data_IF_079076078723
#
_entry.id   IF_079076078723
#
_cell.length_a   1.000
_cell.length_b   1.000
_cell.length_c   1.000
_cell.angle_alpha   90.00
_cell.angle_beta   90.00
_cell.angle_gamma   90.00
#
_symmetry.space_group_name_H-M   'P 1'
#
loop_
_entity.id
_entity.type
_entity.pdbx_description
1 polymer ?
#
# COMPACT_ATOMS: atom_id res chain seq x y z
N UNK A 1 -18.01 19.92 4.92
CA UNK A 1 -16.55 19.78 4.49
C UNK A 1 -16.61 18.87 2.99
N UNK A 2 -15.53 18.90 2.26
CA UNK A 2 -15.55 18.08 1.45
C UNK A 2 -13.72 17.84 1.03
N UNK A 3 -13.63 16.32 0.05
CA UNK A 3 -12.30 15.86 0.43
C UNK A 3 -11.90 15.90 -1.41
N UNK A 4 -10.68 15.98 -1.23
CA UNK A 4 -9.73 15.70 -3.12
C UNK A 4 -9.33 14.49 -2.29
N UNK A 5 -9.59 13.46 -3.57
CA UNK A 5 -8.46 11.88 -3.68
C UNK A 5 -8.11 12.22 -5.25
N UNK A 6 -6.72 11.75 -5.22
CA UNK A 6 -5.93 10.97 -6.34
C UNK A 6 -6.17 9.42 -6.89
N UNK A 7 -6.62 9.37 -7.50
CA UNK A 7 -6.67 7.87 -8.35
C UNK A 7 -5.71 7.35 -9.08
N UNK A 8 -4.59 6.77 -8.94
CA UNK A 8 -3.48 6.01 -9.98
C UNK A 8 -3.96 4.61 -10.07
N UNK A 9 -3.50 4.13 -11.35
CA UNK A 9 -4.20 2.74 -11.74
C UNK A 9 -2.97 2.27 -13.03
N UNK A 10 -3.60 1.55 -13.62
CA UNK A 10 -3.16 0.86 -15.16
C UNK A 10 -3.21 1.95 -16.09
N UNK A 11 -4.03 3.09 -15.81
CA UNK A 11 -4.02 4.37 -16.71
C UNK A 11 -2.82 5.08 -17.25
N UNK A 12 -2.76 5.90 -18.43
CA UNK A 12 -2.24 7.08 -18.59
C UNK A 12 -2.04 7.69 -17.79
N UNK A 13 -3.09 8.01 -16.96
CA UNK A 13 -3.58 9.58 -16.41
C UNK A 13 -3.71 9.04 -14.68
N UNK A 14 -3.57 9.79 -13.52
CA UNK A 14 -4.06 10.32 -12.89
C UNK A 14 -4.89 11.37 -11.88
N UNK A 15 -6.14 10.55 -12.09
CA UNK A 15 -7.33 11.31 -11.87
C UNK A 15 -7.66 11.74 -10.38
N UNK A 16 -8.43 12.90 -10.54
CA UNK A 16 -8.42 13.82 -8.68
C UNK A 16 -10.04 13.90 -8.76
N UNK A 17 -10.44 13.17 -8.12
CA UNK A 17 -11.23 13.09 -7.87
C UNK A 17 -12.33 14.30 -6.18
N UNK A 18 -13.43 14.28 -6.33
CA UNK A 18 -14.27 15.40 -5.53
C UNK A 18 -15.11 14.53 -4.37
N UNK A 19 -14.82 14.28 -3.49
CA UNK A 19 -15.61 13.40 -2.38
C UNK A 19 -16.48 14.80 -1.71
N UNK A 20 -17.79 14.86 -1.63
CA UNK A 20 -18.63 15.37 -1.13
C UNK A 20 -20.12 14.55 -0.10
N UNK A 21 -19.40 14.63 1.51
CA UNK A 21 -20.48 13.42 1.92
C UNK A 21 -21.81 13.86 1.95
N UNK A 22 -22.12 15.18 2.41
CA UNK A 22 -23.05 16.03 3.03
C UNK A 22 -24.36 15.67 1.47
N UNK A 23 -23.66 15.56 -0.01
CA UNK A 23 -24.13 15.23 -0.88
C UNK A 23 -24.29 13.24 -1.10
N UNK A 24 -23.51 12.90 -0.90
CA UNK A 24 -23.09 11.62 -1.20
C UNK A 24 -22.49 11.25 -2.26
N UNK A 25 -21.83 12.46 -2.85
CA UNK A 25 -21.40 12.43 -3.90
C UNK A 25 -20.10 12.32 -4.67
N UNK A 26 -19.69 11.78 -5.53
CA UNK A 26 -18.06 11.53 -5.44
C UNK A 26 -17.90 11.94 -7.70
N UNK A 27 -17.06 12.86 -7.84
CA UNK A 27 -16.98 13.30 -9.23
C UNK A 27 -15.59 13.37 -9.70
N UNK A 28 -15.40 13.48 -10.83
CA UNK A 28 -13.86 13.91 -11.58
C UNK A 28 -14.15 15.22 -11.48
N UNK A 29 -12.90 15.88 -10.93
CA UNK A 29 -12.78 17.10 -11.29
C UNK A 29 -11.14 17.48 -11.92
N UNK A 30 -10.58 16.80 -12.40
CA UNK A 30 -9.44 16.67 -12.61
C UNK A 30 -8.78 15.53 -13.33
N UNK A 31 -8.30 15.30 -14.50
CA UNK A 31 -7.47 14.10 -15.48
C UNK A 31 -5.96 14.89 -15.42
N UNK A 32 -5.06 14.26 -15.31
CA UNK A 32 -3.73 14.83 -15.47
C UNK A 32 -2.91 13.41 -16.34
N UNK A 33 -1.83 13.76 -17.05
CA UNK A 33 -1.42 12.82 -17.73
C UNK A 33 0.13 12.60 -16.90
N UNK A 34 0.48 10.96 -16.97
CA UNK A 34 1.28 10.71 -15.74
C UNK A 34 2.09 9.58 -16.48
N UNK A 35 2.08 9.07 -17.89
CA UNK A 35 2.54 8.20 -18.21
C UNK A 35 1.95 6.84 -18.27
N UNK A 36 2.63 5.90 -18.01
CA UNK A 36 1.74 4.60 -18.44
C UNK A 36 1.85 3.90 -16.75
N UNK A 37 0.95 3.36 -16.31
CA UNK A 37 0.78 2.98 -14.58
C UNK A 37 1.29 3.41 -13.40
N UNK A 38 0.42 5.04 -13.52
CA UNK A 38 0.68 5.33 -11.83
C UNK A 38 0.26 4.64 -11.07
N UNK A 39 0.82 2.89 -10.60
CA UNK A 39 0.07 2.18 -9.82
C UNK A 39 0.02 2.18 -8.32
N UNK A 40 1.18 2.74 -7.86
CA UNK A 40 1.24 3.67 -6.53
C UNK A 40 1.08 5.00 -6.53
N UNK A 41 0.91 5.39 -5.70
CA UNK A 41 1.12 7.42 -5.05
C UNK A 41 1.04 7.29 -3.81
N UNK A 42 2.34 8.54 -3.45
CA UNK A 42 2.34 8.86 -1.99
C UNK A 42 2.56 10.24 -2.16
N UNK A 43 2.30 10.76 -0.57
CA UNK A 43 2.64 12.19 -0.34
C UNK A 43 3.58 12.81 0.05
N UNK A 44 4.09 13.88 -0.05
CA UNK A 44 5.54 14.23 0.73
C UNK A 44 4.52 14.36 2.43
N UNK A 45 5.51 14.14 3.31
CA UNK A 45 4.81 14.22 4.83
C UNK A 45 4.18 15.93 5.07
N UNK A 46 4.95 16.59 4.61
CA UNK A 46 4.89 18.02 5.09
C UNK A 46 4.37 18.95 4.62
N UNK A 47 4.36 18.71 2.68
CA UNK A 47 3.63 19.52 2.00
C UNK A 47 2.93 18.48 0.75
N UNK A 48 1.50 19.25 1.59
CA UNK A 48 0.44 18.29 1.15
C UNK A 48 0.22 18.74 -0.70
N UNK A 49 0.82 19.56 -1.49
CA UNK A 49 0.89 20.18 -2.67
C UNK A 49 1.89 19.14 -3.55
N UNK A 50 2.40 18.04 -3.00
CA UNK A 50 3.64 17.31 -3.08
C UNK A 50 3.32 16.12 -3.42
N UNK A 51 3.40 15.23 -4.64
CA UNK A 51 2.86 13.84 -4.94
C UNK A 51 4.14 12.71 -5.31
N UNK A 52 3.88 11.58 -5.40
CA UNK A 52 4.91 11.03 -5.87
C UNK A 52 3.98 9.87 -6.78
N UNK A 53 4.59 9.16 -8.08
CA UNK A 53 3.63 8.15 -8.43
C UNK A 53 4.96 7.04 -9.09
N UNK A 54 4.53 6.01 -8.96
CA UNK A 54 5.78 4.64 -9.71
C UNK A 54 5.13 4.77 -11.03
N UNK A 55 5.85 3.98 -11.77
CA UNK A 55 5.33 3.70 -13.20
C UNK A 55 5.78 2.29 -13.50
N UNK A 56 4.79 1.47 -13.32
CA UNK A 56 5.27 0.01 -13.47
C UNK A 56 5.65 -0.48 -15.05
N UNK A 57 7.02 -0.24 -15.55
CA UNK A 57 7.75 -0.30 -16.78
C UNK A 57 8.40 -1.53 -16.93
N UNK A 58 8.85 -2.18 -17.85
CA UNK A 58 9.78 -2.81 -18.29
C UNK A 58 11.14 -2.26 -19.76
N UNK A 59 12.11 -2.39 -19.68
CA UNK A 59 13.02 -3.27 -18.34
C UNK A 59 13.35 -2.26 -17.67
N UNK A 60 12.94 -0.99 -17.45
CA UNK A 60 13.52 -0.18 -16.13
C UNK A 60 12.14 1.16 -16.24
N UNK A 61 11.90 0.43 -14.87
CA UNK A 61 10.67 1.17 -14.38
C UNK A 61 11.25 3.18 -13.74
N UNK A 62 10.00 3.50 -13.54
CA UNK A 62 10.32 5.03 -13.46
C UNK A 62 9.63 5.18 -12.17
N UNK A 63 10.33 6.31 -11.17
CA UNK A 63 9.05 7.61 -10.56
C UNK A 63 8.60 8.83 -11.20
N UNK A 64 8.31 9.49 -11.06
CA UNK A 64 7.86 10.85 -11.02
C UNK A 64 7.11 11.56 -10.16
N UNK A 65 7.32 13.05 -10.33
CA UNK A 65 6.65 13.86 -8.92
C UNK A 65 5.90 14.95 -9.68
N UNK A 66 4.98 15.81 -8.84
CA UNK A 66 3.99 16.46 -9.34
C UNK A 66 3.78 17.44 -8.35
N UNK A 67 2.97 18.36 -8.85
CA UNK A 67 2.62 19.36 -7.60
C UNK A 67 1.02 19.41 -8.11
N UNK A 68 0.27 19.32 -7.06
CA UNK A 68 -0.95 19.49 -6.56
C UNK A 68 -1.75 20.74 -6.90
N UNK A 69 -2.31 21.13 -7.93
CA UNK A 69 -2.65 22.30 -8.22
C UNK A 69 -4.23 22.78 -7.19
N UNK A 70 -4.53 24.06 -7.07
CA UNK A 70 -5.92 24.43 -6.24
C UNK A 70 -7.40 24.10 -6.78
N UNK A 71 -6.98 23.66 -7.95
CA UNK A 71 -8.16 23.39 -9.19
C UNK A 71 -8.05 21.71 -9.60
N UNK A 72 -7.05 21.31 -8.70
CA UNK A 72 -7.25 19.68 -8.66
C UNK A 72 -6.14 19.09 -9.84
N UNK A 73 -5.44 19.56 -10.85
CA UNK A 73 -4.61 19.39 -11.97
C UNK A 73 -3.74 18.91 -11.21
N UNK A 74 -2.97 18.20 -11.68
CA UNK A 74 -1.22 17.51 -11.61
C UNK A 74 -0.07 18.26 -12.49
N UNK A 75 0.40 18.79 -11.78
CA UNK A 75 1.38 19.19 -12.70
C UNK A 75 3.02 18.44 -12.40
N UNK A 76 3.17 17.63 -14.07
CA UNK A 76 4.29 16.85 -13.64
C UNK A 76 5.68 17.54 -13.27
N UNK A 77 6.64 17.56 -12.48
CA UNK A 77 7.50 18.47 -12.21
C UNK A 77 8.99 17.47 -12.55
N UNK A 78 9.19 16.22 -12.20
CA UNK A 78 10.17 15.88 -12.49
C UNK A 78 10.04 14.17 -13.44
N UNK A 79 11.21 13.29 -12.96
CA UNK A 79 10.95 11.59 -13.46
C UNK A 79 12.42 11.26 -13.09
N UNK A 80 12.27 10.24 -12.41
CA UNK A 80 14.18 9.55 -12.11
C UNK A 80 13.86 7.65 -12.45
N UNK A 81 14.60 7.00 -12.72
CA UNK A 81 14.77 5.76 -12.91
C UNK A 81 14.14 4.73 -11.33
N UNK A 82 13.82 4.17 -11.24
CA UNK A 82 13.48 3.44 -9.76
C UNK A 82 14.53 2.56 -9.30
N UNK A 83 15.54 2.83 -10.41
CA UNK A 83 16.87 1.53 -9.81
C UNK A 83 16.54 0.18 -10.30
N UNK A 84 15.44 0.11 -11.00
CA UNK A 84 14.80 -1.60 -11.36
C UNK A 84 13.98 -1.86 -12.04
N UNK A 85 12.86 -2.72 -12.02
CA UNK A 85 11.55 -2.85 -13.08
C UNK A 85 10.46 -2.54 -12.50
N UNK A 86 9.34 -2.74 -12.57
CA UNK A 86 7.94 -2.34 -12.44
C UNK A 86 8.06 -2.06 -10.94
N UNK A 87 8.23 -0.75 -10.46
CA UNK A 87 8.10 -0.19 -8.86
C UNK A 87 6.84 -0.45 -8.33
N UNK A 88 6.11 -1.39 -7.51
CA UNK A 88 5.33 -2.03 -7.05
C UNK A 88 4.98 -0.65 -5.61
N UNK A 89 5.80 -0.13 -5.16
CA UNK A 89 5.22 1.08 -4.33
C UNK A 89 6.63 1.78 -3.63
N UNK A 90 6.48 3.13 -3.17
CA UNK A 90 7.17 3.96 -2.84
C UNK A 90 6.69 5.00 -1.77
N UNK A 91 7.98 5.36 -0.92
CA UNK A 91 7.27 6.62 0.56
C UNK A 91 8.76 7.31 0.33
N UNK A 92 7.96 8.41 1.01
CA UNK A 92 8.80 9.74 1.50
C UNK A 92 9.14 9.39 2.54
N UNK A 93 9.92 9.19 3.54
CA UNK A 93 10.42 8.74 4.52
C UNK A 93 10.24 10.03 5.36
N UNK A 94 9.77 10.26 6.90
CA UNK A 94 8.93 11.51 7.91
C UNK A 94 9.63 13.01 7.46
N UNK A 95 11.69 12.54 6.73
CA UNK A 95 12.10 13.67 7.04
C UNK A 95 11.80 14.41 5.87
N UNK A 96 11.30 14.17 4.69
CA UNK A 96 10.75 14.56 3.26
C UNK A 96 11.91 14.76 2.58
N UNK A 97 13.03 14.17 2.84
CA UNK A 97 13.93 14.38 1.81
C UNK A 97 14.45 13.53 1.13
N UNK A 98 13.84 12.19 0.73
CA UNK A 98 14.27 11.68 -0.36
C UNK A 98 13.07 10.53 -0.36
N UNK A 99 13.26 9.64 -1.35
CA UNK A 99 12.06 8.54 -1.84
C UNK A 99 12.92 6.92 -1.53
N UNK A 100 12.13 6.44 -1.50
CA UNK A 100 12.57 5.07 -0.93
C UNK A 100 11.37 4.46 -2.52
N UNK A 101 11.49 3.78 -2.95
CA UNK A 101 11.06 2.78 -4.03
C UNK A 101 11.94 1.13 -4.00
N UNK A 102 10.93 0.36 -4.02
CA UNK A 102 10.59 -1.06 -4.54
C UNK A 102 10.05 -1.69 -5.85
N UNK A 103 11.31 -2.42 -6.53
CA UNK A 103 10.48 -3.01 -7.46
C UNK A 103 10.64 -4.23 -7.69
N UNK A 104 9.59 -4.54 -8.01
CA UNK A 104 8.90 -6.36 -7.75
C UNK A 104 9.58 -7.20 -8.91
N UNK A 105 9.57 -6.49 -9.84
CA UNK A 105 10.30 -7.17 -10.84
C UNK A 105 11.70 -7.05 -10.50
N UNK A 106 12.13 -7.94 -11.21
CA UNK A 106 13.98 -7.85 -10.49
C UNK A 106 14.45 -7.45 -9.39
N UNK A 107 13.47 -7.70 -8.14
CA UNK A 107 13.88 -8.22 -6.54
C UNK A 107 14.61 -6.50 -6.18
N UNK A 108 14.61 -5.82 -6.50
CA UNK A 108 15.24 -4.28 -5.95
C UNK A 108 14.48 -3.47 -5.52
N UNK A 109 15.52 -2.20 -4.89
CA UNK A 109 15.08 -1.20 -4.43
C UNK A 109 16.38 -0.45 -4.41
N UNK A 110 15.61 1.43 -4.29
CA UNK A 110 17.10 2.47 -4.34
C UNK A 110 16.31 3.48 -3.11
N UNK A 111 17.45 3.99 -2.92
CA UNK A 111 16.95 5.30 -2.42
C UNK A 111 17.31 6.79 -3.07
N UNK A 112 16.85 7.63 -3.00
CA UNK A 112 16.72 8.55 -4.10
C UNK A 112 16.22 9.78 -3.10
N UNK A 113 17.32 11.02 -3.17
CA UNK A 113 17.25 12.09 -2.91
C UNK A 113 16.12 13.06 -3.60
N UNK A 114 15.96 13.73 -2.34
CA UNK A 114 15.45 15.04 -3.43
C UNK A 114 15.30 16.33 -2.88
N UNK A 115 15.64 17.03 -3.98
CA UNK A 115 16.08 18.45 -3.86
C UNK A 115 15.69 19.52 -3.05
N UNK A 116 15.89 20.58 -3.02
CA UNK A 116 15.50 21.28 -2.14
C UNK A 116 14.76 22.12 -2.11
N UNK A 117 13.70 21.75 -3.34
CA UNK A 117 12.17 22.33 -3.69
C UNK A 117 11.27 20.77 -2.96
N UNK A 118 12.04 19.85 -2.76
CA UNK A 118 11.71 18.49 -2.92
C UNK A 118 10.54 17.96 -4.20
N UNK A 119 10.66 18.54 -5.03
CA UNK A 119 9.83 18.15 -6.49
C UNK A 119 10.99 17.69 -7.50
N UNK A 120 11.84 18.24 -7.32
CA UNK A 120 13.12 17.53 -8.26
C UNK A 120 13.97 16.32 -7.59
N UNK A 121 14.29 15.05 -8.58
CA UNK A 121 15.20 14.24 -7.76
C UNK A 121 16.55 14.83 -8.06
N UNK A 122 17.02 14.07 -7.08
CA UNK A 122 18.60 14.01 -7.06
C UNK A 122 18.57 12.78 -7.70
N UNK A 123 20.32 12.20 -7.33
CA UNK A 123 20.95 11.25 -8.30
C UNK A 123 20.18 9.99 -7.84
N UNK A 124 19.83 8.56 -7.79
CA UNK A 124 19.83 7.71 -7.73
C UNK A 124 21.19 7.08 -6.75
N UNK A 125 20.61 6.40 -5.56
CA UNK A 125 21.91 6.20 -5.21
C UNK A 125 22.03 4.49 -5.86
N UNK A 126 22.94 3.59 -5.94
CA UNK A 126 22.45 2.38 -5.91
C UNK A 126 22.10 1.40 -5.95
N UNK A 127 21.19 0.70 -6.96
CA UNK A 127 19.94 -0.35 -6.24
C UNK A 127 20.71 -0.86 -5.39
N UNK A 128 20.07 -1.60 -4.18
CA UNK A 128 20.15 -3.32 -3.53
C UNK A 128 19.59 -3.87 -4.47
N UNK A 129 20.10 -5.18 -4.57
CA UNK A 129 19.27 -6.31 -5.04
C UNK A 129 19.01 -7.37 -3.66
N UNK A 130 17.68 -7.99 -4.10
CA UNK A 130 17.11 -9.03 -2.99
C UNK A 130 17.45 -10.38 -3.72
N UNK A 131 17.66 -11.43 -3.04
CA UNK A 131 18.00 -12.81 -3.52
C UNK A 131 17.04 -13.44 -2.29
N UNK A 132 16.21 -14.86 -3.01
CA UNK A 132 15.14 -15.58 -2.52
C UNK A 132 14.36 -16.13 -3.31
N UNK A 133 13.92 -17.83 -3.23
CA UNK A 133 12.50 -17.51 -3.73
C UNK A 133 11.73 -18.35 -2.61
N UNK A 134 10.46 -19.03 -2.97
CA UNK A 134 9.45 -19.83 -2.19
C UNK A 134 8.93 -20.84 -3.16
N UNK A 135 8.11 -21.47 -2.38
CA UNK A 135 7.85 -22.68 -2.81
C UNK A 135 6.86 -22.84 -4.11
N UNK A 136 6.00 -21.47 -4.60
CA UNK A 136 4.87 -21.36 -5.21
C UNK A 136 5.71 -20.66 -6.52
N UNK A 137 5.84 -22.06 -7.44
CA UNK A 137 7.09 -21.98 -8.30
C UNK A 137 6.53 -20.62 -9.65
N UNK A 138 5.26 -20.50 -9.50
CA UNK A 138 4.58 -19.27 -10.79
C UNK A 138 4.77 -18.29 -10.03
N UNK A 139 4.82 -18.01 -8.77
CA UNK A 139 4.63 -16.05 -8.30
C UNK A 139 5.53 -16.09 -7.56
N UNK A 140 6.68 -17.05 -7.14
CA UNK A 140 7.50 -16.66 -6.01
C UNK A 140 8.92 -17.08 -6.72
N UNK A 141 9.02 -17.23 -8.23
CA UNK A 141 10.68 -18.04 -8.69
C UNK A 141 11.64 -17.21 -8.46
N UNK A 142 11.46 -15.53 -8.15
CA UNK A 142 12.63 -14.81 -7.33
C UNK A 142 11.74 -13.91 -6.56
N UNK A 143 12.76 -13.17 -6.13
CA UNK A 143 12.42 -12.01 -4.98
C UNK A 143 11.41 -10.85 -5.79
N UNK A 144 10.41 -10.44 -5.01
CA UNK A 144 9.08 -9.45 -5.30
C UNK A 144 8.95 -8.83 -4.18
N UNK A 145 9.92 -8.07 -3.65
CA UNK A 145 9.68 -6.76 -2.41
C UNK A 145 8.22 -6.03 -2.97
N UNK A 146 7.02 -5.90 -2.18
CA UNK A 146 5.77 -5.56 -2.44
C UNK A 146 5.49 -3.95 -1.86
N UNK A 147 6.39 -3.97 -0.55
CA UNK A 147 6.22 -2.45 -0.01
C UNK A 147 7.37 -2.21 0.83
N UNK A 148 7.47 -0.74 0.92
CA UNK A 148 8.37 -0.25 1.97
C UNK A 148 8.03 0.37 3.30
N UNK A 149 7.92 -0.01 4.24
CA UNK A 149 7.39 0.81 5.34
C UNK A 149 8.83 1.38 6.28
N UNK A 150 8.82 2.64 6.61
CA UNK A 150 9.44 3.22 7.19
C UNK A 150 9.59 2.79 9.05
N UNK A 151 10.28 2.64 9.95
CA UNK A 151 10.15 1.81 11.00
C UNK A 151 11.62 2.61 11.68
N UNK A 152 11.36 3.61 12.92
CA UNK A 152 12.20 3.74 13.55
C UNK A 152 13.62 4.58 12.67
N UNK A 153 15.25 3.64 12.58
CA UNK A 153 15.54 4.03 11.83
C UNK A 153 16.28 2.97 10.91
N UNK A 154 15.13 2.09 10.34
CA UNK A 154 15.29 1.26 9.12
C UNK A 154 13.53 1.28 8.54
N UNK A 155 14.18 0.29 7.50
CA UNK A 155 12.74 0.06 6.62
C UNK A 155 12.33 -1.13 6.45
N UNK A 156 11.09 -1.81 6.54
CA UNK A 156 10.56 -3.27 6.36
C UNK A 156 9.92 -3.46 4.82
N UNK A 157 10.32 -4.43 4.32
CA UNK A 157 10.38 -5.29 3.14
C UNK A 157 9.44 -6.42 2.96
N UNK A 158 8.23 -6.38 2.93
CA UNK A 158 7.19 -7.55 2.65
C UNK A 158 7.68 -8.17 1.14
N UNK A 159 8.18 -8.94 1.24
CA UNK A 159 8.66 -9.66 -0.08
C UNK A 159 7.97 -11.01 -0.50
N UNK A 160 7.24 -10.71 -1.38
CA UNK A 160 6.05 -12.13 -1.71
C UNK A 160 6.85 -12.82 -2.26
N UNK A 161 7.84 -13.20 -3.31
CA UNK A 161 9.27 -14.02 -3.55
C UNK A 161 9.77 -14.43 -2.84
N UNK A 162 9.88 -14.10 -1.75
CA UNK A 162 11.04 -14.93 -0.90
C UNK A 162 10.26 -15.40 0.43
N UNK A 163 9.37 -15.37 1.21
CA UNK A 163 8.30 -15.04 2.28
C UNK A 163 9.57 -14.49 3.44
N UNK A 164 9.56 -13.38 2.69
CA UNK A 164 10.70 -12.43 4.25
C UNK A 164 10.08 -11.01 4.46
N UNK A 165 9.99 -10.42 5.28
CA UNK A 165 10.51 -8.97 5.28
C UNK A 165 11.58 -8.70 5.64
N UNK A 166 12.36 -8.19 4.19
CA UNK A 166 13.69 -7.50 4.82
C UNK A 166 13.88 -6.56 5.58
N UNK A 167 14.54 -6.06 6.22
CA UNK A 167 15.69 -5.65 6.84
C UNK A 167 16.37 -4.35 6.22
N UNK A 168 16.02 -3.28 6.14
CA UNK A 168 17.15 -1.69 5.74
C UNK A 168 17.79 -0.93 6.08
N UNK A 169 18.93 -0.67 6.46
CA UNK A 169 19.38 0.10 6.99
C UNK A 169 19.80 0.99 5.87
N UNK A 170 20.67 2.68 6.24
CA UNK A 170 21.34 3.27 5.06
C UNK A 170 22.56 3.25 5.51
N UNK A 171 23.28 3.25 4.45
CA UNK A 171 25.08 3.99 5.13
C UNK A 171 25.33 5.40 4.99
N UNK A 172 26.30 5.45 5.65
CA UNK A 172 26.85 7.12 5.67
C UNK A 172 26.19 7.69 4.74
N UNK A 173 26.63 7.34 3.29
CA UNK A 173 26.62 7.74 1.98
C UNK A 173 24.70 8.18 1.74
N UNK A 174 23.83 7.30 2.47
CA UNK A 174 22.68 7.53 2.23
C UNK A 174 22.04 6.04 1.36
N UNK A 175 22.88 5.45 0.82
CA UNK A 175 22.57 4.20 -0.03
C UNK A 175 22.08 2.93 1.04
N UNK A 176 20.95 2.27 0.40
CA UNK A 176 20.27 1.29 1.06
C UNK A 176 21.47 0.17 1.10
N UNK A 177 21.30 -0.82 2.75
CA UNK A 177 21.97 -1.55 3.35
C UNK A 177 21.14 -2.51 3.60
N UNK A 178 21.02 -4.08 3.69
CA UNK A 178 20.83 -4.99 4.27
C UNK A 178 20.80 -5.71 5.66
N UNK A 179 20.27 -5.18 6.15
CA UNK A 179 20.53 -5.36 7.65
C UNK A 179 19.94 -6.74 8.55
N UNK A 180 18.98 -7.79 7.89
CA UNK A 180 18.79 -8.82 7.94
C UNK A 180 17.38 -8.95 7.21
N UNK A 181 16.34 -10.16 8.30
CA UNK A 181 15.18 -10.04 7.58
C UNK A 181 14.31 -10.68 9.05
N UNK A 182 13.09 -10.92 8.78
CA UNK A 182 12.00 -11.46 9.87
C UNK A 182 11.36 -12.66 8.54
N UNK A 183 11.65 -13.96 9.00
CA UNK A 183 10.99 -14.97 8.13
C UNK A 183 9.70 -14.95 8.29
N UNK A 184 8.77 -14.80 7.04
CA UNK A 184 7.01 -15.58 6.80
C UNK A 184 7.13 -16.99 6.62
N UNK A 185 5.75 -17.30 6.99
CA UNK A 185 5.26 -18.61 6.60
C UNK A 185 5.31 -19.07 5.48
N UNK A 186 6.40 -20.24 4.84
CA UNK A 186 6.65 -20.93 3.57
C UNK A 186 5.50 -20.39 2.80
N UNK A 187 5.53 -19.81 1.48
CA UNK A 187 4.28 -20.22 0.21
C UNK A 187 2.86 -18.54 0.49
N UNK A 188 3.14 -18.36 1.79
CA UNK A 188 2.25 -17.15 2.16
C UNK A 188 2.07 -16.05 0.90
N UNK A 189 3.42 -15.74 0.87
CA UNK A 189 3.53 -14.19 -0.49
C UNK A 189 3.36 -12.76 0.65
N UNK A 190 4.36 -12.32 1.93
CA UNK A 190 3.90 -11.52 2.51
C UNK A 190 3.80 -10.08 1.16
N UNK A 191 2.81 -9.51 1.18
CA UNK A 191 2.42 -8.17 0.29
C UNK A 191 2.58 -7.06 1.32
N UNK A 192 1.74 -6.69 1.55
CA UNK A 192 1.32 -5.12 2.62
C UNK A 192 2.15 -5.54 4.15
N UNK A 193 2.34 -5.07 4.94
CA UNK A 193 2.92 -5.18 6.26
C UNK A 193 2.49 -3.40 7.02
N UNK A 194 1.76 -3.82 8.09
CA UNK A 194 1.95 -2.98 9.45
C UNK A 194 2.70 -2.75 11.01
N UNK A 195 3.89 -2.08 10.93
CA UNK A 195 4.69 -1.93 12.07
C UNK A 195 3.98 -0.64 12.97
N UNK A 196 3.40 -1.81 13.95
CA UNK A 196 2.78 -0.97 15.78
C UNK A 196 3.53 -0.98 16.56
N UNK A 197 4.12 -0.32 17.43
CA UNK A 197 5.61 -0.96 18.40
C UNK A 197 6.26 -1.11 17.56
N UNK A 198 6.50 -2.83 19.05
CA UNK A 198 7.09 -3.88 18.37
C UNK A 198 6.30 -4.80 17.45
N UNK A 199 5.42 -4.77 17.23
CA UNK A 199 4.17 -5.45 16.49
C UNK A 199 4.29 -5.27 14.79
N UNK A 200 4.96 -6.53 14.24
CA UNK A 200 4.44 -6.56 12.85
C UNK A 200 3.55 -7.04 12.55
N UNK A 201 2.57 -7.11 11.76
CA UNK A 201 1.14 -7.20 11.16
C UNK A 201 1.75 -7.88 9.72
N UNK A 202 1.81 -8.50 9.62
CA UNK A 202 2.04 -9.17 7.76
C UNK A 202 0.49 -9.61 7.20
N UNK A 203 -0.05 -9.12 5.84
CA UNK A 203 -0.82 -9.22 4.66
C UNK A 203 0.08 -10.54 3.58
N UNK A 204 -0.66 -11.86 3.68
CA UNK A 204 -0.20 -12.46 2.75
C UNK A 204 -0.73 -12.58 1.59
N UNK A 205 -0.55 -12.55 0.40
CA UNK A 205 -1.21 -12.56 -0.68
C UNK A 205 -1.38 -14.08 -1.59
N UNK A 206 -0.69 -14.54 -1.30
CA UNK A 206 -1.06 -16.28 -1.68
C UNK A 206 -1.45 -16.84 -0.80
N UNK A 207 -1.55 -16.57 0.70
CA UNK A 207 -2.15 -17.71 1.23
C UNK A 207 -3.49 -16.87 1.66
N UNK A 208 -4.05 -15.78 1.84
CA UNK A 208 -4.96 -14.79 1.97
C UNK A 208 -5.16 -14.69 3.70
N UNK A 209 -3.93 -14.56 4.55
CA UNK A 209 -3.87 -14.87 6.23
C UNK A 209 -3.24 -13.50 6.20
N UNK A 210 -3.63 -13.44 7.25
CA UNK A 210 -3.41 -11.73 8.31
C UNK A 210 -2.15 -12.60 9.44
N UNK A 211 -0.91 -12.23 9.91
CA UNK A 211 -0.10 -12.88 10.66
C UNK A 211 0.53 -11.81 11.70
N UNK A 212 0.43 -11.99 12.72
CA UNK A 212 1.60 -11.00 13.95
C UNK A 212 2.61 -11.82 14.07
N UNK A 213 3.43 -11.22 14.39
CA UNK A 213 5.20 -11.37 15.13
C UNK A 213 5.39 -9.88 15.85
N UNK A 214 6.31 -10.44 16.80
CA UNK A 214 7.66 -9.27 17.12
C UNK A 214 8.65 -9.22 16.47
N UNK A 215 8.90 -7.65 15.54
CA UNK A 215 10.05 -7.03 15.22
C UNK A 215 11.31 -7.26 16.21
N UNK A 216 12.26 -7.69 15.42
CA UNK A 216 13.37 -7.98 16.79
C UNK A 216 14.22 -6.74 16.74
N UNK A 217 15.05 -6.31 18.05
CA UNK A 217 16.13 -5.81 17.67
C UNK A 217 16.58 -5.80 16.11
N UNK A 218 17.23 -4.45 15.50
CA UNK A 218 17.90 -4.41 14.84
C UNK A 218 19.45 -5.31 14.98
N UNK A 219 19.86 -6.08 14.16
CA UNK A 219 21.47 -6.98 14.44
C UNK A 219 20.57 -7.81 15.37
N UNK A 220 19.80 -8.43 15.93
CA UNK A 220 18.99 -9.81 16.18
C UNK A 220 19.32 -10.85 15.19
N UNK A 221 19.84 -12.14 15.88
CA UNK A 221 19.59 -13.09 15.15
C UNK A 221 18.68 -14.21 15.13
N UNK A 222 18.15 -13.84 16.49
CA UNK A 222 16.77 -14.78 16.28
C UNK A 222 15.36 -14.40 15.52
N UNK A 223 15.07 -15.54 14.83
CA UNK A 223 13.70 -15.22 14.18
C UNK A 223 12.59 -15.30 15.08
N UNK A 224 11.71 -14.32 15.23
CA UNK A 224 11.16 -14.19 16.32
C UNK A 224 9.56 -15.40 15.42
N UNK A 225 8.46 -16.43 16.25
CA UNK A 225 7.73 -17.15 15.71
C UNK A 225 6.68 -16.49 15.35
N UNK A 226 5.67 -16.23 14.89
CA UNK A 226 4.46 -16.02 14.54
C UNK A 226 3.45 -16.49 16.15
N UNK A 227 3.16 -15.57 16.22
CA UNK A 227 2.33 -15.38 17.51
C UNK A 227 0.62 -15.10 17.46
N UNK A 228 0.57 -14.68 15.79
CA UNK A 228 -1.23 -15.25 15.98
C UNK A 228 -1.33 -15.26 14.30
N UNK A 229 -2.20 -16.08 14.11
CA UNK A 229 -2.76 -15.75 12.17
C UNK A 229 -4.35 -15.90 12.09
N UNK A 230 -5.19 -15.47 11.20
CA UNK A 230 -5.84 -15.73 11.14
C UNK A 230 -6.31 -15.66 9.26
N UNK A 231 -7.54 -16.14 8.79
CA UNK A 231 -7.79 -15.91 7.57
C UNK A 231 -8.68 -14.90 7.27
N UNK A 232 -7.99 -14.40 6.35
CA UNK A 232 -9.16 -13.13 5.47
C UNK A 232 -10.11 -13.70 4.99
N UNK A 233 -10.28 -14.62 4.64
CA UNK A 233 -11.25 -15.21 3.47
C UNK A 233 -12.34 -14.99 4.32
N UNK A 234 -13.67 -14.24 3.60
CA UNK A 234 -15.10 -14.36 3.90
C UNK A 234 -15.48 -15.49 3.84
N UNK A 235 -15.79 -15.82 5.08
CA UNK A 235 -16.76 -17.40 5.24
C UNK A 235 -17.73 -17.35 4.18
N UNK A 236 -18.62 -16.85 3.61
CA UNK A 236 -19.69 -17.16 2.35
C UNK A 236 -18.99 -16.89 1.02
N UNK A 237 -17.95 -16.95 1.04
CA UNK A 237 -16.99 -16.86 -0.49
C UNK A 237 -17.23 -18.13 -0.98
N UNK A 238 -17.70 -18.28 -2.22
CA UNK A 238 -18.16 -19.65 -3.12
C UNK A 238 -16.58 -20.21 -4.24
N UNK A 239 -15.40 -19.07 -3.84
CA UNK A 239 -14.01 -19.70 -4.55
C UNK A 239 -12.90 -19.43 -3.88
N UNK A 240 -12.80 -19.56 -2.48
CA UNK A 240 -11.64 -19.33 -1.20
C UNK A 240 -10.54 -19.51 -2.11
N UNK A 241 -10.12 -20.60 -2.92
CA UNK A 241 -8.97 -20.49 -3.35
C UNK A 241 -8.41 -19.76 -4.21
N UNK A 242 -9.50 -19.16 -5.17
CA UNK A 242 -9.18 -18.08 -5.89
C UNK A 242 -8.60 -16.47 -5.13
N UNK A 243 -9.01 -16.65 -4.05
CA UNK A 243 -8.69 -15.33 -3.53
C UNK A 243 -7.52 -15.42 -3.57
N UNK A 244 -6.83 -13.56 -3.39
CA UNK A 244 -5.69 -13.08 -3.44
C UNK A 244 -5.36 -11.99 -2.30
N UNK A 245 -4.87 -11.76 -1.21
CA UNK A 245 -5.30 -10.35 -0.52
C UNK A 245 -4.52 -8.99 -0.90
N UNK A 246 -4.57 -7.84 -0.56
CA UNK A 246 -3.99 -6.78 -1.40
C UNK A 246 -3.66 -5.35 -0.23
N UNK A 247 -4.42 -5.01 -0.13
CA UNK A 247 -4.08 -3.84 0.99
C UNK A 247 -4.67 -4.28 2.63
N UNK A 248 -3.54 -3.68 3.42
CA UNK A 248 -3.64 -3.68 4.54
C UNK A 248 -3.32 -2.26 5.52
N UNK A 249 -4.40 -1.97 5.97
CA UNK A 249 -4.91 -0.40 6.66
C UNK A 249 -4.87 -0.58 8.45
N UNK A 250 -4.28 0.42 8.99
CA UNK A 250 -4.48 0.36 10.28
C UNK A 250 -5.42 1.16 10.80
N UNK A 251 -6.52 1.59 11.10
CA UNK A 251 -6.75 2.80 11.62
C UNK A 251 -6.58 3.34 12.36
N UNK A 252 -6.72 5.09 12.58
CA UNK A 252 -7.12 5.80 13.53
C UNK A 252 -7.75 5.34 14.97
N UNK A 253 -6.81 5.69 16.34
CA UNK A 253 -7.91 6.17 17.50
C UNK A 253 -8.89 7.30 17.34
N UNK A 254 -9.92 7.54 17.72
CA UNK A 254 -10.45 8.51 17.92
C UNK A 254 -11.83 7.99 18.86
N UNK A 255 -12.53 9.66 19.17
CA UNK A 255 -13.52 9.38 19.84
C UNK A 255 -14.84 8.78 19.05
N UNK A 256 -14.71 8.70 17.49
CA UNK A 256 -15.84 7.93 17.03
C UNK A 256 -15.28 6.70 16.87
N UNK A 257 -13.84 6.36 16.93
CA UNK A 257 -13.43 5.11 17.03
C UNK A 257 -12.57 4.41 18.29
N UNK A 258 -13.15 4.01 19.13
CA UNK A 258 -12.05 4.46 20.17
C UNK A 258 -11.51 3.03 20.04
N UNK A 259 -11.86 1.92 18.91
CA UNK A 259 -10.93 0.47 19.11
C UNK A 259 -10.31 0.79 17.91
N UNK A 260 -9.25 0.19 17.65
CA UNK A 260 -8.08 0.11 16.77
C UNK A 260 -8.19 -1.18 16.12
N UNK A 261 -8.83 -1.08 14.35
CA UNK A 261 -8.63 -2.51 13.99
C UNK A 261 -7.91 -2.26 12.55
N UNK A 262 -7.55 -3.62 12.11
CA UNK A 262 -6.83 -3.38 10.81
C UNK A 262 -7.69 -3.88 9.56
N UNK A 263 -7.81 -3.58 8.50
CA UNK A 263 -8.41 -3.47 7.50
C UNK A 263 -7.71 -4.35 5.94
N UNK A 264 -8.34 -5.47 6.16
CA UNK A 264 -7.50 -6.25 5.16
C UNK A 264 -8.36 -6.05 4.11
N UNK A 265 -7.61 -5.38 2.53
CA UNK A 265 -8.64 -6.06 1.53
C UNK A 265 -8.37 -8.23 1.20
N UNK A 266 -9.46 -9.00 0.21
CA UNK A 266 -9.18 -9.84 -0.37
C UNK A 266 -9.93 -9.65 -1.89
N UNK A 267 -9.27 -10.56 -3.28
CA UNK A 267 -9.82 -10.17 -4.31
C UNK A 267 -9.99 -11.28 -5.28
N UNK A 268 -10.78 -11.61 -5.86
CA UNK A 268 -10.80 -12.67 -6.82
C UNK A 268 -12.00 -13.16 -6.15
N UNK A 269 -13.12 -12.88 -5.66
CA UNK A 269 -14.62 -12.93 -5.63
C UNK A 269 -15.47 -12.81 -6.65
N UNK A 270 -16.83 -13.09 -6.41
CA UNK A 270 -18.02 -12.28 -6.85
C UNK A 270 -18.49 -11.25 -6.37
N UNK A 271 -17.93 -10.80 -5.16
CA UNK A 271 -17.62 -9.33 -5.24
C UNK A 271 -17.22 -9.77 -3.50
N UNK A 272 -15.91 -8.82 -3.68
CA UNK A 272 -14.54 -8.58 -2.96
C UNK A 272 -15.19 -7.99 -1.46
N UNK A 273 -14.14 -8.45 -0.57
CA UNK A 273 -14.84 -8.01 0.98
C UNK A 273 -13.39 -7.37 1.75
N UNK A 274 -13.61 -6.74 2.71
CA UNK A 274 -12.84 -6.11 3.37
C UNK A 274 -13.08 -6.76 4.70
N UNK A 275 -11.70 -7.70 4.99
CA UNK A 275 -11.72 -8.19 6.53
C UNK A 275 -11.30 -6.52 7.78
N UNK A 276 -12.04 -6.70 8.63
CA UNK A 276 -12.05 -5.92 9.77
C UNK A 276 -11.34 -7.33 10.63
N UNK A 277 -10.10 -6.77 11.49
CA UNK A 277 -9.69 -7.78 11.91
C UNK A 277 -9.14 -6.34 13.28
N UNK A 278 -10.15 -7.29 14.49
CA UNK A 278 -9.60 -6.72 15.94
C UNK A 278 -7.76 -7.29 16.59
N UNK A 279 -7.22 -6.02 16.67
CA UNK A 279 -5.76 -7.13 17.47
C UNK A 279 -5.61 -6.20 18.45
N UNK A 280 -6.46 -6.66 19.49
CA UNK A 280 -6.50 -6.67 20.66
C UNK A 280 -5.70 -7.50 21.70
N UNK A 281 -5.71 -7.41 22.67
CA UNK A 281 -4.96 -8.55 23.24
C UNK A 281 -3.60 -9.42 22.92
N UNK A 282 -2.97 -8.54 21.76
CA UNK A 282 -1.92 -9.59 20.57
C UNK A 282 -2.79 -10.90 20.33
N UNK A 283 -3.72 -11.07 19.90
CA UNK A 283 -4.89 -11.95 18.94
C UNK A 283 -5.32 -11.15 17.78
N UNK A 284 -5.69 -11.79 16.34
CA UNK A 284 -5.67 -11.52 15.75
C UNK A 284 -7.69 -12.02 15.66
N UNK A 285 -8.55 -11.46 15.79
CA UNK A 285 -10.31 -11.76 15.57
C UNK A 285 -10.46 -11.04 14.21
N UNK A 286 -11.16 -11.79 13.07
CA UNK A 286 -11.75 -11.19 12.05
C UNK A 286 -13.47 -10.95 13.07
N UNK A 287 -13.55 -9.78 13.20
CA UNK A 287 -15.05 -9.40 13.51
C UNK A 287 -15.95 -8.74 12.55
N UNK A 288 -15.44 -8.79 11.23
CA UNK A 288 -16.74 -8.68 10.14
C UNK A 288 -15.59 -8.87 8.72
N UNK A 289 -16.82 -8.94 7.83
CA UNK A 289 -16.00 -9.12 6.12
C UNK A 289 -17.13 -8.51 5.15
N UNK A 290 -17.38 -7.23 5.41
CA UNK A 290 -18.50 -6.71 4.57
C UNK A 290 -18.00 -6.93 3.15
N UNK A 291 -19.10 -7.61 2.26
CA UNK A 291 -18.70 -7.71 0.88
C UNK A 291 -19.02 -5.71 0.44
N UNK A 292 -18.84 -5.57 -0.86
CA UNK A 292 -18.49 -4.22 -1.53
C UNK A 292 -18.55 -4.27 -2.44
N UNK A 293 -19.15 -4.93 -3.45
CA UNK A 293 -20.19 -4.67 -4.40
C UNK A 293 -18.93 -4.53 -5.75
N UNK A 294 -17.59 -4.25 -5.15
CA UNK A 294 -16.92 -4.04 -6.14
C UNK A 294 -15.80 -5.16 -6.59
N UNK A 295 -14.76 -5.18 -7.30
CA UNK A 295 -13.94 -6.43 -8.19
C UNK A 295 -12.39 -6.53 -8.29
N UNK A 296 -11.41 -6.98 -7.82
CA UNK A 296 -10.20 -7.03 -7.64
C UNK A 296 -10.12 -6.01 -6.74
N UNK A 297 -10.63 -5.59 -5.20
CA UNK A 297 -10.01 -4.39 -4.63
C UNK A 297 -8.78 -4.66 -4.47
N UNK A 298 -7.68 -3.55 -5.31
CA UNK A 298 -6.53 -3.34 -5.32
C UNK A 298 -5.99 -2.17 -4.22
N UNK A 299 -6.50 -1.26 -4.45
CA UNK A 299 -6.26 0.09 -3.69
C UNK A 299 -7.17 0.43 -2.52
N UNK A 300 -6.60 1.07 -1.32
CA UNK A 300 -7.57 1.21 -0.20
C UNK A 300 -7.25 2.10 0.99
N UNK A 301 -7.75 3.59 0.92
CA UNK A 301 -7.12 4.21 1.94
C UNK A 301 -8.15 5.20 2.98
N UNK A 302 -7.72 4.79 3.86
CA UNK A 302 -8.54 5.73 5.27
C UNK A 302 -8.45 7.08 4.99
N UNK A 303 -9.50 7.96 5.04
CA UNK A 303 -9.86 9.59 4.97
C UNK A 303 -8.48 9.85 6.41
N UNK A 304 -7.98 11.14 5.90
CA UNK A 304 -7.71 11.96 7.57
C UNK A 304 -8.34 12.06 8.16
N UNK A 305 -7.70 12.24 9.72
CA UNK A 305 -8.11 12.49 10.95
C UNK A 305 -8.61 11.55 11.38
N UNK A 306 -10.25 11.51 11.79
CA UNK A 306 -10.45 10.26 12.44
C UNK A 306 -10.64 8.70 11.56
N UNK A 307 -10.39 8.68 10.47
CA UNK A 307 -10.27 7.43 9.41
C UNK A 307 -11.84 7.61 9.32
N UNK A 308 -12.82 8.50 9.55
CA UNK A 308 -14.12 8.56 8.75
C UNK A 308 -14.72 7.63 7.69
N UNK A 309 -14.15 7.69 6.69
CA UNK A 309 -13.87 6.90 5.12
C UNK A 309 -13.11 6.43 4.81
N UNK A 310 -13.49 4.97 4.42
CA UNK A 310 -12.74 4.54 3.29
C UNK A 310 -12.89 4.06 1.93
N UNK A 311 -11.94 4.74 1.03
CA UNK A 311 -12.13 4.79 -0.38
C UNK A 311 -11.72 3.43 -0.69
N UNK A 312 -12.08 2.97 -1.98
CA UNK A 312 -11.27 1.43 -2.35
C UNK A 312 -11.15 1.92 -3.71
N UNK A 313 -10.81 1.02 -4.13
CA UNK A 313 -9.90 0.96 -5.92
C UNK A 313 -10.64 -0.32 -6.33
N UNK A 314 -11.78 -0.76 -7.27
CA UNK A 314 -11.84 -2.04 -8.27
C UNK A 314 -11.65 -2.22 -9.02
N UNK A 315 -10.17 -2.76 -9.24
CA UNK A 315 -9.32 -3.39 -10.00
C UNK A 315 -10.01 -3.32 -11.27
N UNK A 316 -10.96 -4.22 -11.04
CA UNK A 316 -11.40 -5.47 -12.54
C UNK A 316 -12.89 -4.77 -12.55
N UNK A 317 -13.02 -4.26 -11.69
CA UNK A 317 -14.51 -3.50 -12.17
C UNK A 317 -14.29 -1.80 -12.41
N UNK A 318 -13.41 -1.56 -12.23
CA UNK A 318 -12.84 0.07 -13.10
C UNK A 318 -13.73 1.04 -12.08
N UNK A 319 -13.93 0.81 -10.80
CA UNK A 319 -14.82 1.44 -9.84
C UNK A 319 -14.13 1.67 -8.84
N UNK A 320 -14.11 3.53 -8.27
CA UNK A 320 -14.19 3.96 -6.83
C UNK A 320 -14.91 4.01 -6.39
N UNK A 321 -14.94 3.38 -4.95
CA UNK A 321 -16.57 3.76 -3.66
C UNK A 321 -15.50 4.18 -2.43
N UNK A 322 -16.68 5.14 -2.15
CA UNK A 322 -16.40 6.05 -0.49
C UNK A 322 -17.44 5.30 0.21
N UNK A 323 -16.71 4.43 1.46
CA UNK A 323 -17.43 3.88 2.23
C UNK A 323 -17.65 4.80 4.06
N UNK A 324 -18.61 4.64 4.34
CA UNK A 324 -18.46 5.33 5.68
C UNK A 324 -18.55 3.93 6.39
N UNK A 325 -17.09 4.17 7.70
CA UNK A 325 -16.99 3.48 8.58
C UNK A 325 -18.40 3.61 9.98
N UNK A 326 -19.10 2.75 10.24
CA UNK A 326 -20.32 2.52 11.29
C UNK A 326 -20.04 1.27 11.82
N UNK A 327 -20.88 1.80 12.64
CA UNK A 327 -20.91 0.48 14.15
C UNK A 327 -19.28 0.61 14.87
N UNK A 328 -18.96 1.35 15.18
CA UNK A 328 -17.99 1.56 15.62
C UNK A 328 -16.10 1.36 14.82
N UNK A 329 -16.56 1.33 13.60
CA UNK A 329 -15.33 0.79 12.37
C UNK A 329 -16.07 -0.41 12.25
N UNK A 330 -16.59 -1.06 12.57
CA UNK A 330 -16.75 -2.90 12.40
C UNK A 330 -17.78 -2.90 11.18
N UNK A 331 -18.31 -2.16 10.87
CA UNK A 331 -19.23 -2.04 9.62
C UNK A 331 -18.59 -0.91 8.38
N UNK A 332 -19.17 -1.12 7.23
CA UNK A 332 -18.61 -0.27 6.02
C UNK A 332 -20.24 0.03 5.29
N UNK A 333 -20.54 1.05 5.80
CA UNK A 333 -21.99 1.46 4.44
C UNK A 333 -21.57 2.83 3.28
N UNK A 334 -21.74 1.53 1.94
CA UNK A 334 -21.54 2.06 0.61
C UNK A 334 -22.01 3.68 0.63
N UNK A 335 -21.59 5.10 0.52
CA UNK A 335 -21.90 6.61 0.48
C UNK A 335 -21.83 6.98 -1.01
N UNK A 336 -20.95 7.00 -1.85
CA UNK A 336 -20.46 7.02 -2.69
C UNK A 336 -19.59 6.34 -3.52
N UNK A 337 -19.90 5.97 -4.96
CA UNK A 337 -19.14 5.30 -6.09
C UNK A 337 -18.80 6.45 -7.27
N UNK A 338 -17.53 5.82 -8.19
CA UNK A 338 -18.01 6.15 -9.66
C UNK A 338 -17.21 5.75 -10.34
N UNK A 339 -17.66 4.97 -11.73
CA UNK A 339 -16.91 4.00 -12.62
C UNK A 339 -16.54 4.70 -13.77
N UNK A 340 -15.87 3.83 -14.15
CA UNK A 340 -14.57 4.59 -15.74
C UNK A 340 -13.63 4.41 -15.30
N UNK A 341 -12.78 4.16 -14.65
CA UNK A 341 -11.39 4.03 -14.30
C UNK A 341 -10.61 3.24 -15.48
N UNK A 342 -9.63 3.25 -15.65
CA UNK A 342 -9.12 1.96 -16.12
C UNK A 342 -8.16 1.42 -14.88
N UNK A 343 -8.61 0.22 -14.15
CA UNK A 343 -8.20 -0.51 -13.71
C UNK A 343 -7.59 0.06 -12.62
N UNK A 344 -8.01 1.17 -11.49
CA UNK A 344 -7.67 1.75 -10.56
C UNK A 344 -6.97 0.50 -9.43
N UNK A 345 -5.60 0.93 -9.07
CA UNK A 345 -4.80 0.12 -7.84
C UNK A 345 -4.35 1.58 -6.89
N UNK A 346 -4.96 2.16 -6.67
CA UNK A 346 -4.17 3.84 -5.60
C UNK A 346 -5.28 4.63 -5.84
N UNK A 347 -5.44 4.84 -4.20
CA UNK A 347 -5.87 5.72 -3.78
C UNK A 347 -5.10 7.12 -2.60
N UNK A 348 -5.02 8.00 -2.79
CA UNK A 348 -4.77 9.09 -1.70
C UNK A 348 -5.51 9.93 -1.23
N UNK A 349 -5.65 10.26 -0.23
CA UNK A 349 -6.11 11.79 0.25
C UNK A 349 -5.63 12.65 0.26
N UNK A 350 -6.06 13.90 -0.07
CA UNK A 350 -5.31 14.93 0.21
C UNK A 350 -5.87 16.14 1.39
#
# INVERSE_FOLDING_TARGET
MVYKLLVGGYASTIATLLFSPANSSLSTIANSAAGYSPSWIATHPTNKSLVYATQELLPTGTILSFVVQQSGQLTQIDSAASGGQSPAHLVVPSNGNEVIVMNYMGGSGTNIPLGADKAHFGTPYPAIAFNGTGPNTDRQESSHPHQVVAYGNEYLIPDLGADKVWRLTKSSSGALQNSGYIQQPLGSGPRHIVAKGTALYALHELSSTLTQQTIPPLGSTTQPPVTASVSIIPSDSTNPSALSAAELLLSPVSSAFPTQYLYATNRGDSSDAVAVVDISGNTLNVVSTPRTGLNQLRGAALSPGDGKYLALAGQGSGDVAIFERINGGTGLKQIAKLSGFTQPTSIVWL
#
